data_IF_890502094305
#
_entry.id   IF_890502094305
#
_cell.length_a   1.000
_cell.length_b   1.000
_cell.length_c   1.000
_cell.angle_alpha   90.00
_cell.angle_beta   90.00
_cell.angle_gamma   90.00
#
_symmetry.space_group_name_H-M   'P 1'
#
loop_
_entity.id
_entity.type
_entity.pdbx_description
1 polymer ?
#
# COMPACT_ATOMS: atom_id res chain seq x y z
N UNK A 1 -10.64 8.85 -5.34
CA UNK A 1 -9.92 9.01 -6.04
C UNK A 1 -9.10 10.70 -6.64
N UNK A 2 -7.69 10.30 -5.98
CA UNK A 2 -7.05 11.68 -6.36
C UNK A 2 -7.27 12.19 -6.98
N UNK A 3 -7.15 12.89 -8.36
CA UNK A 3 -6.61 13.17 -9.57
C UNK A 3 -5.12 13.22 -9.63
N UNK A 4 -5.02 12.12 -10.42
CA UNK A 4 -3.91 12.10 -10.98
C UNK A 4 -2.62 13.10 -11.26
N UNK A 5 -1.95 13.31 -9.84
CA UNK A 5 -0.56 14.53 -9.84
C UNK A 5 0.67 13.20 -10.46
N UNK A 6 0.28 12.95 -11.54
CA UNK A 6 1.30 12.14 -12.37
C UNK A 6 3.04 12.86 -12.25
N UNK A 7 2.75 14.65 -12.45
CA UNK A 7 3.53 15.22 -12.06
C UNK A 7 4.85 15.16 -10.84
N UNK A 8 4.41 14.63 -9.95
CA UNK A 8 5.16 14.40 -8.31
C UNK A 8 5.37 13.19 -8.55
N UNK A 9 4.93 12.20 -8.91
CA UNK A 9 5.07 10.26 -8.79
C UNK A 9 6.89 10.07 -10.13
N UNK A 10 7.57 10.88 -9.87
CA UNK A 10 9.13 11.58 -9.67
C UNK A 10 9.67 12.06 -8.33
N UNK A 11 11.17 11.82 -8.71
CA UNK A 11 12.04 12.63 -7.65
C UNK A 11 11.82 14.14 -7.77
N UNK A 12 11.63 15.45 -6.91
CA UNK A 12 11.53 16.65 -7.35
C UNK A 12 12.80 17.24 -5.97
N UNK A 13 13.50 17.49 -6.70
CA UNK A 13 14.90 18.24 -5.71
C UNK A 13 14.36 19.40 -5.17
N UNK A 14 14.99 19.65 -4.22
CA UNK A 14 14.75 20.78 -3.10
C UNK A 14 14.53 22.57 -3.84
N UNK A 15 15.40 21.92 -4.58
CA UNK A 15 15.49 23.68 -5.57
C UNK A 15 14.71 23.48 -6.83
N UNK A 16 13.60 22.60 -7.21
CA UNK A 16 12.86 22.64 -8.01
C UNK A 16 11.67 23.12 -7.36
N UNK A 17 10.85 23.67 -8.66
CA UNK A 17 9.25 24.47 -8.40
C UNK A 17 8.30 22.81 -7.80
N UNK A 18 7.77 23.17 -6.73
CA UNK A 18 6.92 21.92 -6.83
C UNK A 18 7.30 21.33 -5.71
N UNK A 19 8.72 21.11 -5.09
CA UNK A 19 8.96 20.05 -3.96
C UNK A 19 8.07 19.83 -2.71
N UNK A 20 8.03 21.00 -2.36
CA UNK A 20 7.01 21.14 -1.37
C UNK A 20 5.49 20.08 -1.53
N UNK A 21 5.12 20.49 -3.09
CA UNK A 21 4.02 19.79 -2.94
C UNK A 21 4.15 17.89 -3.31
N UNK A 22 5.74 17.78 -4.05
CA UNK A 22 5.87 17.04 -3.90
C UNK A 22 6.21 15.69 -3.00
N UNK A 23 6.70 16.86 -1.55
CA UNK A 23 6.72 16.59 -0.25
C UNK A 23 5.32 16.10 0.14
N UNK A 24 4.95 16.63 0.43
CA UNK A 24 3.37 16.40 0.52
C UNK A 24 2.46 15.20 0.02
N UNK A 25 2.82 15.23 -1.58
CA UNK A 25 2.31 13.88 -2.53
C UNK A 25 2.83 12.79 -1.87
N UNK A 26 4.09 12.89 -1.36
CA UNK A 26 4.58 11.45 -0.77
C UNK A 26 4.47 11.09 0.61
N UNK A 27 3.88 11.83 1.32
CA UNK A 27 2.98 11.73 2.39
C UNK A 27 1.91 11.48 2.50
N UNK A 28 0.79 11.85 1.30
CA UNK A 28 -0.58 11.09 0.91
C UNK A 28 0.00 9.93 0.51
N UNK A 29 0.71 9.58 -0.20
CA UNK A 29 0.62 8.17 -1.15
C UNK A 29 1.07 7.21 0.26
N UNK A 30 1.81 7.80 1.18
CA UNK A 30 2.77 6.61 1.93
C UNK A 30 1.51 6.33 3.27
N UNK A 31 0.71 7.62 3.65
CA UNK A 31 -0.76 7.19 3.83
C UNK A 31 -1.73 6.50 2.95
N UNK A 32 -1.92 6.11 1.83
CA UNK A 32 -3.12 5.51 1.20
C UNK A 32 -2.42 3.95 1.10
N UNK A 33 -0.91 3.96 0.86
CA UNK A 33 -0.73 2.31 0.82
C UNK A 33 -0.91 1.68 2.41
N UNK A 34 -0.69 2.76 3.86
CA UNK A 34 -1.02 2.15 5.30
C UNK A 34 -2.48 1.72 5.00
N UNK A 35 -3.66 2.89 4.36
CA UNK A 35 -4.84 2.23 4.68
C UNK A 35 -4.93 1.11 3.81
N UNK A 36 -4.51 0.66 2.60
CA UNK A 36 -4.45 -0.73 2.14
C UNK A 36 -3.84 -1.78 2.88
N UNK A 37 -2.95 -1.93 3.12
CA UNK A 37 -2.36 -2.75 3.42
C UNK A 37 -3.13 -2.93 5.56
N UNK A 38 -3.92 -1.85 5.58
CA UNK A 38 -4.57 -2.10 6.89
C UNK A 38 -5.93 -3.04 6.56
N UNK A 39 -6.53 -3.14 5.39
CA UNK A 39 -7.58 -3.40 4.85
C UNK A 39 -7.11 -4.58 4.25
N UNK A 40 -6.12 -5.02 4.16
CA UNK A 40 -5.87 -6.19 3.44
C UNK A 40 -5.68 -7.39 4.88
N UNK A 41 -4.96 -6.56 6.01
CA UNK A 41 -5.23 -7.31 6.84
C UNK A 41 -6.21 -7.83 7.65
N UNK A 42 -7.38 -6.72 7.49
CA UNK A 42 -8.67 -7.33 7.82
C UNK A 42 -9.22 -8.45 6.91
N UNK A 43 -8.54 -9.02 6.24
CA UNK A 43 -9.09 -10.11 5.53
C UNK A 43 -8.34 -11.35 5.65
N UNK A 44 -7.00 -10.68 6.17
CA UNK A 44 -6.62 -12.46 6.94
C UNK A 44 -6.98 -12.98 7.39
N UNK A 45 -7.02 -14.36 6.82
CA UNK A 45 -7.50 -15.52 7.78
C UNK A 45 -9.16 -15.32 8.02
N UNK A 46 -9.85 -14.52 7.47
CA UNK A 46 -11.14 -14.07 7.90
C UNK A 46 -11.97 -15.10 6.55
N UNK A 47 -13.37 -15.86 6.54
CA UNK A 47 -13.85 -16.86 6.53
C UNK A 47 -15.79 -16.65 6.47
N UNK A 48 -16.09 -16.54 5.45
CA UNK A 48 -17.62 -16.57 5.44
C UNK A 48 -17.88 -17.65 5.95
N UNK A 49 -19.33 -17.63 6.34
CA UNK A 49 -20.20 -18.89 6.91
C UNK A 49 -20.92 -18.91 7.50
N UNK A 50 -21.72 -19.97 7.75
CA UNK A 50 -23.24 -19.87 8.59
C UNK A 50 -22.45 -21.32 9.72
N UNK A 51 -23.61 -21.04 10.80
CA UNK A 51 -23.51 -22.07 11.44
C UNK A 51 -24.56 -23.29 10.95
N UNK A 52 -24.69 -24.40 11.25
CA UNK A 52 -25.85 -25.77 10.79
C UNK A 52 -26.88 -25.30 11.47
N UNK A 53 -27.92 -25.01 11.48
CA UNK A 53 -28.80 -25.46 12.73
C UNK A 53 -29.30 -26.40 13.17
N UNK A 54 -28.94 -27.79 12.16
CA UNK A 54 -29.37 -29.24 12.71
C UNK A 54 -27.95 -29.52 13.60
N UNK A 55 -26.73 -29.88 13.14
CA UNK A 55 -25.38 -29.88 13.30
C UNK A 55 -24.39 -29.04 14.40
N UNK A 56 -25.05 -27.72 14.52
CA UNK A 56 -24.55 -26.85 14.86
C UNK A 56 -22.96 -26.70 14.58
N UNK A 57 -22.56 -26.51 13.53
CA UNK A 57 -21.28 -26.74 13.14
C UNK A 57 -21.13 -25.72 12.18
N UNK A 58 -19.57 -25.24 12.32
CA UNK A 58 -19.66 -24.02 11.67
C UNK A 58 -19.20 -24.53 9.90
N UNK A 59 -20.13 -23.98 9.20
CA UNK A 59 -20.05 -24.48 8.03
C UNK A 59 -19.41 -23.27 7.12
N UNK A 60 -18.10 -23.19 6.53
CA UNK A 60 -17.40 -22.21 5.84
C UNK A 60 -17.97 -22.64 4.41
N UNK A 61 -18.21 -21.77 3.65
CA UNK A 61 -18.70 -21.24 2.59
C UNK A 61 -17.81 -20.18 1.53
N UNK A 62 -16.83 -19.52 2.16
CA UNK A 62 -15.43 -18.98 1.09
C UNK A 62 -14.31 -18.58 2.15
N UNK A 63 -13.69 -18.36 1.48
CA UNK A 63 -12.46 -17.96 2.13
C UNK A 63 -12.33 -15.80 1.77
N UNK A 64 -11.91 -15.55 2.19
CA UNK A 64 -11.63 -13.65 2.34
C UNK A 64 -10.25 -13.60 1.31
N UNK A 65 -9.79 -14.48 0.76
CA UNK A 65 -8.46 -14.97 0.06
C UNK A 65 -8.46 -13.59 -1.20
N UNK A 66 -9.59 -14.00 -1.92
CA UNK A 66 -9.67 -12.73 -2.90
C UNK A 66 -9.49 -11.35 -2.71
N UNK A 67 -10.07 -10.94 -1.24
CA UNK A 67 -10.18 -9.08 -1.07
C UNK A 67 -9.02 -9.15 -0.32
N UNK A 68 -8.28 -10.18 0.47
CA UNK A 68 -6.86 -9.78 0.87
C UNK A 68 -5.92 -9.54 -0.47
N UNK A 69 -5.77 -10.46 -1.31
CA UNK A 69 -5.04 -10.60 -2.77
C UNK A 69 -5.12 -9.29 -3.73
N UNK A 70 -6.90 -8.66 -3.27
CA UNK A 70 -6.39 -7.06 -4.12
C UNK A 70 -6.45 -6.27 -3.47
N UNK A 71 -6.26 -6.28 -2.23
CA UNK A 71 -5.85 -5.25 -1.49
C UNK A 71 -4.37 -5.28 -1.18
N UNK A 72 -3.81 -6.20 -1.22
CA UNK A 72 -2.31 -6.47 -1.26
C UNK A 72 -2.42 -5.89 -2.91
N UNK A 73 -2.61 -6.11 -3.82
CA UNK A 73 -2.28 -5.55 -5.30
C UNK A 73 -1.80 -3.94 -5.58
N UNK A 74 -3.32 -3.41 -4.56
CA UNK A 74 -3.53 -1.68 -4.62
C UNK A 74 -2.37 -1.57 -3.82
N UNK A 75 -2.09 -2.28 -2.52
CA UNK A 75 -0.73 -1.77 -1.93
C UNK A 75 0.32 -1.52 -2.79
N UNK A 76 0.46 -2.51 -3.68
CA UNK A 76 1.89 -3.10 -4.22
C UNK A 76 2.10 -2.16 -5.32
N UNK A 77 0.70 -1.57 -6.41
CA UNK A 77 0.64 -0.84 -6.89
C UNK A 77 0.87 0.54 -6.50
N UNK A 78 0.89 1.01 -5.81
CA UNK A 78 1.00 2.60 -4.58
C UNK A 78 2.99 1.91 -4.67
N UNK A 79 2.99 1.25 -4.05
CA UNK A 79 4.17 1.08 -3.70
C UNK A 79 5.75 1.56 -4.96
N UNK A 80 5.02 0.96 -5.82
CA UNK A 80 5.42 1.42 -7.09
C UNK A 80 5.80 2.96 -7.60
N UNK A 81 4.74 3.50 -7.27
CA UNK A 81 4.80 4.98 -7.15
C UNK A 81 5.57 5.85 -6.35
N UNK A 82 5.59 4.76 -5.45
CA UNK A 82 6.29 5.89 -4.18
C UNK A 82 7.72 5.64 -4.15
N UNK A 83 8.32 4.28 -4.80
CA UNK A 83 9.43 4.20 -4.70
C UNK A 83 10.02 4.71 -5.89
N UNK A 84 9.68 5.50 -6.81
CA UNK A 84 10.06 6.83 -7.80
C UNK A 84 10.15 7.89 -7.23
N UNK A 85 8.88 8.35 -6.22
CA UNK A 85 8.71 9.73 -5.41
C UNK A 85 9.21 10.01 -4.33
N UNK A 86 9.34 11.37 -4.22
CA UNK A 86 9.33 11.69 -2.94
C UNK A 86 9.06 11.07 -1.39
N UNK A 87 8.27 10.50 -1.93
CA UNK A 87 7.58 9.18 -0.29
C UNK A 87 8.90 8.40 -0.66
N UNK A 88 9.52 7.79 -1.40
CA UNK A 88 10.67 6.90 -0.84
C UNK A 88 11.66 7.87 -0.28
N UNK A 89 11.81 8.76 -0.39
CA UNK A 89 13.62 9.60 -0.03
C UNK A 89 12.38 9.86 1.55
N UNK A 90 11.43 10.26 1.82
CA UNK A 90 10.43 10.38 3.47
C UNK A 90 10.67 8.82 3.81
N UNK A 91 10.60 8.13 3.37
CA UNK A 91 10.76 6.66 4.20
C UNK A 91 12.16 6.27 4.52
N UNK A 92 12.87 6.61 3.99
CA UNK A 92 14.51 6.57 3.86
C UNK A 92 14.94 7.45 5.23
N UNK A 93 14.60 8.65 5.17
CA UNK A 93 14.58 9.62 6.06
C UNK A 93 14.25 9.51 7.32
N UNK A 94 13.11 9.03 7.43
CA UNK A 94 12.59 8.41 8.74
C UNK A 94 13.34 7.06 9.32
N UNK A 95 13.78 6.25 8.69
CA UNK A 95 14.45 5.64 8.95
C UNK A 95 13.48 4.24 9.20
N UNK A 96 12.35 3.72 8.25
CA UNK A 96 11.41 2.96 8.12
C UNK A 96 12.22 1.58 8.06
N UNK A 97 11.15 0.54 8.72
CA UNK A 97 11.94 -0.96 8.14
C UNK A 97 10.85 -1.84 8.16
N UNK A 98 9.77 -1.27 8.86
CA UNK A 98 8.20 -1.60 8.51
C UNK A 98 7.98 -2.47 6.98
N UNK A 99 6.31 -2.85 6.98
CA UNK A 99 6.20 -3.88 5.87
C UNK A 99 5.72 -2.55 4.51
N UNK A 100 5.16 -1.92 5.31
CA UNK A 100 4.73 -0.63 3.80
C UNK A 100 6.22 -0.18 3.27
N UNK A 101 7.13 -0.07 4.23
CA UNK A 101 8.60 0.42 3.52
C UNK A 101 9.38 -0.61 2.68
N UNK A 102 9.47 -1.84 3.36
CA UNK A 102 9.66 -2.66 2.85
C UNK A 102 9.06 -3.02 1.29
N UNK A 103 8.21 -3.01 1.20
CA UNK A 103 7.04 -3.27 -0.26
C UNK A 103 7.87 -1.64 -1.34
N UNK A 104 7.58 -0.81 -0.66
CA UNK A 104 8.63 0.36 -1.55
C UNK A 104 9.92 0.27 -1.07
N UNK A 105 11.17 -0.24 -0.88
CA UNK A 105 12.13 -0.79 -0.70
C UNK A 105 12.63 -1.75 -2.35
N UNK A 106 11.89 -2.58 -1.93
CA UNK A 106 11.69 -3.68 -3.14
C UNK A 106 11.52 -3.24 -4.20
N UNK A 107 10.02 -2.87 -4.54
CA UNK A 107 9.97 -1.92 -5.77
C UNK A 107 11.03 -0.83 -6.10
N UNK A 108 11.44 -0.19 -5.47
CA UNK A 108 12.67 0.69 -5.93
C UNK A 108 13.68 -0.32 -6.30
N UNK A 109 14.55 -1.08 -5.85
CA UNK A 109 15.44 -1.69 -6.17
C UNK A 109 15.14 -3.01 -7.17
N UNK A 110 14.22 -3.02 -7.36
CA UNK A 110 13.06 -3.65 -8.61
C UNK A 110 13.19 -2.73 -9.82
N UNK A 111 13.53 -1.86 -9.88
CA UNK A 111 13.50 -0.45 -11.04
C UNK A 111 15.07 0.01 -11.15
N UNK A 112 15.84 -0.85 -10.50
CA UNK A 112 17.17 -0.44 -10.75
C UNK A 112 17.95 -1.81 -11.20
N UNK A 113 17.26 -2.90 -11.56
CA UNK A 113 17.77 -3.86 -11.86
C UNK A 113 17.28 -4.29 -13.98
#
# INVERSE_FOLDING_TARGET
MLTSQSEFDRFVEPHEPGYFRAQAHGFALIREIDDCLSEAKSYAGRYTGYTDPVTHDLVITGECEEEYESAMNDARALARIIAKSNGYQILRAQGRSDELAQLVYMAHDQLRS
#
